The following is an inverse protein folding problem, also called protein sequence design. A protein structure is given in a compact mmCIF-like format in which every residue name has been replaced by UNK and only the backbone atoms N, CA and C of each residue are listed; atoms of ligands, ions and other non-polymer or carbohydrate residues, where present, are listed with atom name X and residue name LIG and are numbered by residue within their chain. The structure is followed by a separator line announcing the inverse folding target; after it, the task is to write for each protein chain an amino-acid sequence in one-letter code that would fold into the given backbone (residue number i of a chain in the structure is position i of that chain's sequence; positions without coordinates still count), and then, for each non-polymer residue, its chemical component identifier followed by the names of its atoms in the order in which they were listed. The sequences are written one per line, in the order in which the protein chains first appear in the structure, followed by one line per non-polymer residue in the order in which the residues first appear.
data_IF_182919660640
#
_entry.id   IF_182919660640
#
_cell.length_a   1.000
_cell.length_b   1.000
_cell.length_c   1.000
_cell.angle_alpha   90.00
_cell.angle_beta   90.00
_cell.angle_gamma   90.00
#
_symmetry.space_group_name_H-M   'P 1'
#
loop_
_entity.id
_entity.type
_entity.pdbx_description
1 polymer ?
#
# COMPACT_ATOMS: atom_id res chain seq x y z
N UNK A 1 -8.57 28.87 -2.52
CA UNK A 1 -9.29 27.70 -2.88
C UNK A 1 -9.04 26.40 -3.11
N UNK A 2 -8.45 26.39 -2.14
CA UNK A 2 -8.34 24.83 -2.21
C UNK A 2 -8.37 23.47 -0.76
N UNK A 3 -9.71 23.46 -1.05
CA UNK A 3 -10.61 23.00 0.20
C UNK A 3 -10.64 21.46 0.19
N UNK A 4 -10.33 21.36 -1.02
CA UNK A 4 -10.48 19.83 -1.59
C UNK A 4 -9.33 19.02 -1.03
N UNK A 5 -8.28 19.24 -0.33
CA UNK A 5 -6.81 18.71 -0.04
C UNK A 5 -7.44 18.09 1.62
N UNK A 6 -8.25 18.90 1.99
CA UNK A 6 -8.47 18.55 3.48
C UNK A 6 -8.71 16.97 3.36
N UNK A 7 -10.03 16.79 2.53
CA UNK A 7 -10.23 15.43 2.27
C UNK A 7 -9.93 14.09 2.28
N UNK A 8 -8.16 14.56 1.63
CA UNK A 8 -7.03 13.83 1.73
C UNK A 8 -5.98 13.46 2.26
N UNK A 9 -6.10 13.96 3.70
CA UNK A 9 -5.05 14.53 4.50
C UNK A 9 -5.01 13.93 5.70
N UNK A 10 -4.27 13.02 6.48
CA UNK A 10 -4.23 11.92 7.58
C UNK A 10 -3.86 12.67 8.91
N UNK A 11 -3.66 14.13 8.50
CA UNK A 11 -3.32 14.79 9.80
C UNK A 11 -4.07 16.37 9.99
N UNK A 12 -4.27 16.56 10.62
CA UNK A 12 -5.13 18.13 10.36
C UNK A 12 -4.14 19.34 11.35
N UNK A 13 -3.23 18.66 11.83
CA UNK A 13 -1.84 19.68 12.57
C UNK A 13 -1.00 19.40 11.79
N UNK A 14 0.01 20.34 11.88
CA UNK A 14 0.75 20.53 11.16
C UNK A 14 2.43 19.80 11.87
N UNK A 15 2.14 19.92 12.91
CA UNK A 15 3.02 19.24 13.89
C UNK A 15 3.40 17.68 14.05
N UNK A 16 2.18 17.26 13.79
CA UNK A 16 1.90 15.59 13.65
C UNK A 16 2.29 15.02 12.36
N UNK A 17 2.18 15.95 11.19
CA UNK A 17 2.02 15.68 9.94
C UNK A 17 3.99 15.51 9.84
N UNK A 18 4.90 16.44 10.71
CA UNK A 18 6.08 16.86 10.58
C UNK A 18 6.96 15.95 11.90
N UNK A 19 6.46 15.35 12.58
CA UNK A 19 6.57 14.38 13.89
C UNK A 19 6.81 12.53 12.83
N UNK A 20 5.60 12.50 11.97
CA UNK A 20 4.94 11.44 11.20
C UNK A 20 5.98 11.44 10.23
N UNK A 21 6.22 12.48 9.21
CA UNK A 21 7.35 12.28 7.95
C UNK A 21 8.95 11.80 8.98
N UNK A 22 9.48 12.76 9.90
CA UNK A 22 10.55 12.16 10.46
C UNK A 22 10.97 11.11 10.60
N UNK A 23 9.59 10.61 11.60
CA UNK A 23 9.74 9.14 12.09
C UNK A 23 9.81 8.13 10.74
N UNK A 24 9.16 8.26 9.76
CA UNK A 24 9.31 7.79 8.63
C UNK A 24 10.17 7.36 8.34
N UNK A 25 11.10 8.95 8.00
CA UNK A 25 12.39 8.70 7.92
C UNK A 25 13.69 8.31 8.41
N UNK A 26 13.40 8.21 9.70
CA UNK A 26 14.71 7.76 10.51
C UNK A 26 13.99 6.17 10.41
N UNK A 27 12.87 5.37 10.09
CA UNK A 27 12.60 4.24 10.56
C UNK A 27 13.59 3.78 9.15
N UNK A 28 12.79 4.12 7.36
CA UNK A 28 13.50 3.60 6.26
C UNK A 28 14.67 4.22 6.10
N UNK A 29 15.78 5.18 6.74
CA UNK A 29 17.07 5.50 6.65
C UNK A 29 17.83 4.69 5.77
N UNK A 30 17.71 3.23 6.45
CA UNK A 30 18.67 2.56 5.34
C UNK A 30 18.53 2.45 3.89
N UNK A 31 17.11 2.20 3.66
CA UNK A 31 16.01 1.65 2.97
C UNK A 31 16.30 3.26 1.63
N UNK A 32 16.49 4.06 2.26
CA UNK A 32 16.00 5.50 1.27
C UNK A 32 16.93 6.45 0.71
N UNK A 33 17.38 6.60 -0.53
CA UNK A 33 18.14 6.84 -0.99
C UNK A 33 18.28 8.26 -0.95
N UNK A 34 19.65 9.39 -0.62
CA UNK A 34 19.36 11.05 -0.77
C UNK A 34 18.47 11.81 -1.37
N UNK A 35 18.12 11.39 -2.90
CA UNK A 35 17.02 11.78 -3.43
C UNK A 35 15.80 11.69 -3.39
N UNK A 36 15.33 10.09 -2.47
CA UNK A 36 14.19 9.65 -2.02
C UNK A 36 13.27 10.38 -1.00
N UNK A 37 14.82 10.92 0.13
CA UNK A 37 14.93 11.86 1.15
C UNK A 37 14.51 13.04 0.73
N UNK A 38 14.52 14.05 -0.25
CA UNK A 38 14.95 14.93 -0.73
C UNK A 38 13.33 15.27 -1.35
N UNK A 39 13.04 13.78 -1.91
CA UNK A 39 11.53 14.12 -2.58
C UNK A 39 10.65 14.03 -1.53
N UNK A 40 10.95 13.21 -0.06
CA UNK A 40 9.79 13.40 1.07
C UNK A 40 9.61 14.66 1.28
N UNK A 41 10.64 14.98 1.84
CA UNK A 41 11.09 16.90 2.75
C UNK A 41 10.46 17.67 1.52
N UNK A 42 10.35 17.85 0.13
CA UNK A 42 9.65 18.60 -0.67
C UNK A 42 7.77 18.43 -0.39
N UNK A 43 7.49 16.77 -0.45
CA UNK A 43 6.31 16.76 -0.41
C UNK A 43 5.66 17.17 0.91
N UNK A 44 6.44 16.55 2.13
CA UNK A 44 5.90 17.68 3.57
C UNK A 44 6.23 18.93 3.64
N UNK A 45 6.59 19.43 3.12
CA UNK A 45 7.14 21.25 2.97
C UNK A 45 5.56 21.65 1.96
N UNK A 46 5.13 21.01 1.29
CA UNK A 46 4.07 21.52 0.41
C UNK A 46 2.44 21.29 0.90
N UNK A 47 2.72 20.28 2.14
CA UNK A 47 1.39 19.19 2.60
C UNK A 47 1.47 20.35 3.86
N UNK A 48 2.16 21.32 4.37
CA UNK A 48 2.05 21.51 5.84
C UNK A 48 0.63 22.50 6.19
N UNK A 49 0.26 22.84 5.00
CA UNK A 49 -1.32 24.02 5.10
C UNK A 49 -2.51 23.09 5.48
N UNK A 50 -2.29 21.82 4.13
CA UNK A 50 -3.77 21.21 4.33
C UNK A 50 -3.63 19.63 4.46
N UNK A 51 -2.40 19.43 4.93
CA UNK A 51 -1.90 17.67 5.48
C UNK A 51 -1.96 16.72 4.13
N UNK A 52 -2.01 17.30 3.12
CA UNK A 52 -1.43 16.75 1.57
C UNK A 52 -1.15 17.75 0.81
N UNK A 53 -0.57 17.70 -0.19
CA UNK A 53 0.23 17.96 -1.58
C UNK A 53 -0.32 17.84 -2.75
N UNK A 54 -0.75 19.05 -3.41
CA UNK A 54 -0.96 18.82 -4.62
C UNK A 54 0.13 19.60 -5.33
N UNK A 55 0.58 18.34 -6.36
CA UNK A 55 1.71 18.94 -7.16
C UNK A 55 2.20 17.79 -8.53
N UNK A 56 2.62 18.81 -9.41
CA UNK A 56 3.27 18.26 -10.41
C UNK A 56 4.52 17.51 -10.34
N UNK A 57 4.66 16.25 -11.07
CA UNK A 57 6.08 15.85 -11.51
C UNK A 57 7.14 16.99 -11.42
N UNK A 58 6.43 17.92 -12.61
CA UNK A 58 7.51 19.41 -12.93
C UNK A 58 8.01 19.72 -11.68
N UNK A 59 7.31 19.91 -10.65
CA UNK A 59 7.40 21.12 -9.84
C UNK A 59 8.61 20.31 -8.60
N UNK A 60 8.54 18.94 -8.47
CA UNK A 60 9.17 18.17 -8.04
C UNK A 60 10.50 18.33 -8.54
N UNK A 61 10.66 18.06 -9.59
CA UNK A 61 11.96 18.33 -10.43
C UNK A 61 12.63 18.75 -10.00
N UNK A 62 11.68 20.52 -10.15
CA UNK A 62 12.51 22.14 -10.43
C UNK A 62 13.11 22.04 -8.64
N UNK A 63 12.62 21.69 -8.08
CA UNK A 63 12.90 21.63 -6.38
C UNK A 63 14.02 21.41 -6.13
N UNK A 64 14.21 19.77 -6.56
CA UNK A 64 15.49 18.86 -6.64
C UNK A 64 16.25 19.12 -7.78
N UNK A 65 16.23 19.29 -8.70
CA UNK A 65 17.22 19.57 -9.70
C UNK A 65 17.36 18.05 -9.93
N UNK A 66 16.51 17.24 -10.27
CA UNK A 66 16.63 15.82 -10.72
C UNK A 66 15.67 15.72 -11.93
N UNK A 67 16.43 14.85 -12.82
CA UNK A 67 15.68 14.19 -14.00
C UNK A 67 14.25 13.97 -13.41
N UNK A 68 13.17 13.73 -14.32
CA UNK A 68 10.75 13.45 -14.11
C UNK A 68 11.68 12.00 -13.83
N UNK A 69 12.50 11.31 -14.54
CA UNK A 69 12.80 9.67 -14.40
C UNK A 69 13.03 9.45 -13.15
N UNK A 70 13.72 9.88 -12.60
CA UNK A 70 14.91 9.50 -11.03
C UNK A 70 13.38 10.22 -10.02
N UNK A 71 12.47 11.81 -10.02
CA UNK A 71 11.62 11.81 -9.06
C UNK A 71 10.70 10.41 -9.30
N UNK A 72 10.05 10.24 -10.76
CA UNK A 72 8.99 8.92 -10.55
C UNK A 72 9.52 7.70 -9.94
N UNK A 73 11.12 7.21 -10.28
CA UNK A 73 11.25 6.17 -9.30
C UNK A 73 11.30 6.57 -7.52
N UNK A 74 12.11 7.88 -7.17
CA UNK A 74 11.92 7.85 -6.05
C UNK A 74 10.43 7.91 -5.39
N UNK A 75 9.16 8.52 -5.87
CA UNK A 75 7.54 8.22 -5.78
C UNK A 75 7.24 6.92 -5.69
N UNK A 76 7.76 6.23 -6.80
CA UNK A 76 7.15 4.89 -6.47
C UNK A 76 7.52 4.12 -5.49
N UNK A 77 9.30 4.34 -5.22
CA UNK A 77 9.41 3.25 -4.03
C UNK A 77 9.40 4.02 -2.57
N UNK A 78 8.75 5.27 -2.63
CA UNK A 78 7.82 5.69 -1.45
C UNK A 78 6.82 5.31 -1.00
N UNK A 79 5.97 5.25 -2.11
CA UNK A 79 4.38 4.25 -2.10
C UNK A 79 4.88 2.61 -1.97
N UNK A 80 5.56 1.98 -2.58
CA UNK A 80 6.55 1.20 -2.36
C UNK A 80 6.38 0.53 -0.46
N UNK A 81 7.08 1.56 -0.16
CA UNK A 81 7.64 1.69 1.56
C UNK A 81 6.42 2.11 2.52
N UNK A 82 5.08 2.71 1.79
CA UNK A 82 4.16 2.93 2.74
C UNK A 82 3.93 3.90 3.20
N UNK A 83 5.21 5.02 2.44
CA UNK A 83 5.52 6.50 3.91
C UNK A 83 4.45 7.34 2.89
N UNK A 84 3.93 6.85 1.92
CA UNK A 84 3.29 8.42 1.13
C UNK A 84 2.31 7.64 0.33
N UNK A 85 0.70 8.10 0.25
CA UNK A 85 -0.36 7.48 -0.71
C UNK A 85 -0.82 8.77 -2.07
N UNK A 86 -0.33 7.87 -3.28
CA UNK A 86 -0.88 8.48 -3.97
C UNK A 86 -1.80 8.68 -4.66
N UNK A 87 -2.60 9.78 -4.97
CA UNK A 87 -3.92 10.06 -5.56
C UNK A 87 -4.11 10.40 -6.48
N UNK A 88 -4.58 9.85 -8.14
CA UNK A 88 -4.51 10.24 -9.40
C UNK A 88 -5.76 11.44 -9.57
N UNK A 89 -5.52 12.88 -9.38
CA UNK A 89 -7.08 13.73 -9.26
C UNK A 89 -6.50 14.58 -11.07
N UNK A 90 -7.89 14.22 -11.66
CA UNK A 90 -8.06 14.85 -13.13
C UNK A 90 -8.79 15.74 -12.48
N UNK A 91 -8.43 17.08 -12.65
CA UNK A 91 -9.48 18.00 -12.84
C UNK A 91 -10.38 18.77 -14.04
N UNK A 92 -11.85 18.09 -13.78
CA UNK A 92 -13.37 18.07 -14.87
C UNK A 92 -12.58 18.93 -15.99
N UNK A 93 -11.92 19.99 -15.83
CA UNK A 93 -12.01 21.92 -16.67
C UNK A 93 -11.00 21.40 -17.45
N UNK A 94 -9.74 20.49 -17.45
CA UNK A 94 -8.45 20.67 -18.27
C UNK A 94 -8.20 19.34 -18.94
N UNK A 95 -8.61 19.15 -19.87
CA UNK A 95 -8.60 17.84 -20.14
C UNK A 95 -7.28 16.72 -19.81
N UNK A 96 -7.46 16.05 -18.71
CA UNK A 96 -6.42 15.07 -18.30
C UNK A 96 -5.26 15.66 -17.57
N UNK A 97 -5.05 17.26 -17.95
CA UNK A 97 -3.49 17.32 -17.05
C UNK A 97 -3.64 17.37 -15.44
N UNK A 98 -4.41 16.50 -15.34
CA UNK A 98 -4.07 16.76 -13.60
C UNK A 98 -2.52 16.29 -12.94
N UNK A 99 -2.67 17.14 -11.68
CA UNK A 99 -1.54 16.67 -10.82
C UNK A 99 -1.94 15.55 -9.69
N UNK A 100 -0.83 14.93 -9.06
CA UNK A 100 -1.04 14.17 -8.07
C UNK A 100 -1.11 14.52 -6.54
N UNK A 101 -2.09 14.11 -6.26
CA UNK A 101 -2.06 14.53 -4.57
C UNK A 101 -1.33 13.65 -3.84
N UNK A 102 -0.62 14.01 -2.83
CA UNK A 102 0.41 12.97 -2.09
C UNK A 102 -0.34 13.15 -0.49
N UNK A 103 -0.05 12.45 -0.15
CA UNK A 103 -0.39 12.25 1.61
C UNK A 103 -0.01 11.24 2.35
N UNK A 104 1.26 12.07 3.30
CA UNK A 104 1.72 11.33 4.11
C UNK A 104 0.74 10.58 5.06
N UNK A 105 1.74 9.26 5.09
CA UNK A 105 0.49 8.42 6.16
C UNK A 105 1.56 8.33 7.42
N UNK A 106 0.49 8.07 8.41
CA UNK A 106 1.10 7.95 9.97
C UNK A 106 2.13 7.06 10.07
N UNK A 107 2.93 7.11 11.25
CA UNK A 107 3.55 6.13 11.44
C UNK A 107 3.12 4.63 12.27
N UNK A 108 2.95 4.10 11.15
CA UNK A 108 1.89 3.10 12.18
C UNK A 108 3.61 1.65 12.77
N UNK A 109 3.89 2.29 13.99
CA UNK A 109 4.25 1.17 14.79
C UNK A 109 3.73 -0.67 14.19
N UNK A 110 4.43 -1.27 13.77
CA UNK A 110 3.76 -3.55 13.62
C UNK A 110 3.45 -2.97 14.79
N UNK A 111 1.94 -3.11 15.35
CA UNK A 111 1.29 -3.21 16.65
C UNK A 111 1.30 -4.99 15.88
N UNK A 112 1.84 -6.00 16.79
CA UNK A 112 1.13 -7.39 16.72
C UNK A 112 -0.04 -7.42 16.22
N UNK A 113 -0.11 -7.72 15.12
CA UNK A 113 -1.80 -8.50 14.29
C UNK A 113 -2.61 -7.46 14.90
N UNK A 114 -3.54 -6.84 13.29
CA UNK A 114 -4.47 -7.12 12.84
C UNK A 114 -4.54 -7.52 11.14
N UNK A 115 -4.87 -8.55 10.71
CA UNK A 115 -5.02 -9.08 9.39
C UNK A 115 -6.13 -8.22 9.11
N UNK A 116 -6.28 -7.03 8.60
CA UNK A 116 -8.03 -6.74 8.21
C UNK A 116 -7.99 -7.28 6.98
N UNK A 117 -8.88 -8.24 6.09
CA UNK A 117 -9.25 -8.66 5.38
C UNK A 117 -9.24 -7.53 4.29
N UNK A 118 -9.35 -7.67 3.06
CA UNK A 118 -9.58 -7.11 2.10
C UNK A 118 -10.81 -7.60 1.45
N UNK A 119 -11.77 -7.21 1.65
CA UNK A 119 -12.90 -7.02 0.90
C UNK A 119 -12.70 -6.84 -0.49
N UNK A 120 -12.48 -8.29 -1.25
CA UNK A 120 -12.65 -7.93 -2.66
C UNK A 120 -14.05 -8.46 -3.06
N UNK A 121 -15.11 -8.25 -3.15
CA UNK A 121 -16.04 -8.72 -3.62
C UNK A 121 -15.84 -9.29 -5.11
N UNK A 122 -15.22 -10.37 -6.47
CA UNK A 122 -14.90 -10.75 -6.93
C UNK A 122 -14.25 -12.39 -6.99
N UNK A 123 -15.16 -13.04 -7.42
CA UNK A 123 -15.59 -14.81 -7.77
C UNK A 123 -15.76 -15.85 -6.78
N UNK A 124 -16.64 -15.89 -6.08
CA UNK A 124 -17.22 -17.44 -5.95
C UNK A 124 -17.15 -17.84 -7.09
N UNK A 125 -16.08 -18.80 -7.59
CA UNK A 125 -16.47 -20.48 -7.97
C UNK A 125 -15.30 -21.47 -7.65
N UNK A 126 -15.37 -22.51 -6.65
CA UNK A 126 -15.43 -23.38 -7.09
C UNK A 126 -13.53 -24.42 -6.77
N UNK A 127 -13.53 -24.40 -5.76
CA UNK A 127 -12.32 -25.57 -5.58
C UNK A 127 -12.49 -26.36 -4.58
N UNK A 128 -13.62 -27.16 -4.22
CA UNK A 128 -13.93 -28.27 -3.02
C UNK A 128 -14.18 -29.58 -3.29
N UNK A 129 -12.69 -30.48 -4.18
CA UNK A 129 -12.82 -31.27 -3.77
C UNK A 129 -11.03 -32.05 -4.13
N UNK A 130 -10.68 -32.37 -2.68
CA UNK A 130 -9.26 -33.01 -2.74
C UNK A 130 -9.73 -32.94 -0.76
N UNK A 131 -9.94 -33.59 -0.13
CA UNK A 131 -9.73 -34.27 1.37
C UNK A 131 -10.57 -35.19 1.77
N UNK A 132 -10.46 -36.60 1.42
CA UNK A 132 -11.53 -37.44 2.34
C UNK A 132 -11.17 -38.83 1.78
N UNK A 133 -9.82 -39.55 1.21
CA UNK A 133 -10.11 -40.91 1.48
C UNK A 133 -8.58 -41.44 1.62
N UNK A 134 -8.01 -40.93 2.62
CA UNK A 134 -6.83 -41.51 3.17
C UNK A 134 -7.19 -42.48 4.79
N UNK A 135 -7.82 -43.09 4.81
CA UNK A 135 -8.23 -43.72 5.79
C UNK A 135 -8.99 -45.02 5.68
N UNK A 136 -8.26 -45.95 5.06
CA UNK A 136 -8.84 -47.29 5.10
C UNK A 136 -7.59 -48.37 4.67
N UNK A 137 -6.82 -48.49 5.59
CA UNK A 137 -5.50 -49.36 5.41
C UNK A 137 -5.16 -50.21 6.26
N UNK A 138 -5.80 -51.40 6.82
CA UNK A 138 -6.49 -52.48 7.16
C UNK A 138 -7.61 -53.14 7.30
N UNK A 139 -7.64 -54.06 6.50
CA UNK A 139 -7.01 -55.78 6.97
C UNK A 139 -7.59 -56.39 5.60
N UNK A 140 -6.54 -57.15 5.14
CA UNK A 140 -6.55 -58.56 4.33
C UNK A 140 -6.92 -59.91 4.98
N UNK A 141 -8.49 -60.32 5.18
CA UNK A 141 -8.27 -61.44 5.73
C UNK A 141 -9.41 -62.61 4.20
N UNK A 142 -8.96 -63.69 4.25
CA UNK A 142 -9.44 -64.41 3.19
C UNK A 142 -10.69 -65.00 3.54
N UNK A 143 -11.89 -65.25 1.87
CA UNK A 143 -12.73 -65.64 2.14
C UNK A 143 -12.65 -67.08 2.72
N UNK A 144 -14.05 -67.74 3.66
CA UNK A 144 -14.39 -68.55 4.25
C UNK A 144 -15.03 -69.70 3.42
N UNK A 145 -14.15 -70.66 3.17
CA UNK A 145 -14.35 -72.38 3.00
C UNK A 145 -15.03 -72.75 3.46
N UNK A 146 -15.77 -73.91 3.34
CA UNK A 146 -16.56 -75.00 3.42
C UNK A 146 -17.98 -74.61 4.84
N UNK A 147 -19.06 -74.53 4.34
CA UNK A 147 -19.61 -76.48 4.31
C UNK A 147 -21.06 -77.32 3.68
N UNK A 148 -21.34 -77.58 3.52
CA UNK A 148 -22.53 -78.05 2.74
C UNK A 148 -24.13 -78.47 3.30
N UNK A 149 -25.54 -78.50 2.40
CA UNK A 149 -26.55 -79.52 2.51
C UNK A 149 -27.36 -78.97 1.68
N UNK A 150 -28.29 -79.70 0.78
CA UNK A 150 -28.72 -80.70 0.61
C UNK A 150 -28.67 -81.71 -0.74
#
# INVERSE_FOLDING_TARGET
MTHYLKDYAYFTNKFDLDKAASLQKQEHWQEMNQTDRDVLDVIRRYSVKFGAAHLKHYTIEKAIKKSNATVRRAIRKLEKLGIIDRIHYVRPVMNGLGANIYAIKPFKQPSKIEKRVKDNPATVKQARNQERKASNSAEMLPVPTTFLSE
#
